data_IF_943394109991
#
_entry.id   IF_943394109991
#
_cell.length_a   1.000
_cell.length_b   1.000
_cell.length_c   1.000
_cell.angle_alpha   90.00
_cell.angle_beta   90.00
_cell.angle_gamma   90.00
#
_symmetry.space_group_name_H-M   'P 1'
#
loop_
_entity.id
_entity.type
_entity.pdbx_description
1 polymer ?
#
# COMPACT_ATOMS: atom_id res chain seq x y z
N UNK A 1 4.45 35.84 -19.13
CA UNK A 1 4.09 35.07 -18.32
C UNK A 1 4.31 33.44 -19.09
N UNK A 2 5.10 32.81 -18.40
CA UNK A 2 5.31 31.49 -19.23
C UNK A 2 4.32 30.51 -18.27
N UNK A 3 3.26 29.43 -19.27
CA UNK A 3 2.04 28.62 -18.47
C UNK A 3 3.06 27.29 -18.19
N UNK A 4 2.93 27.65 -17.09
CA UNK A 4 3.64 25.82 -16.13
C UNK A 4 2.77 24.76 -16.43
N UNK A 5 2.71 24.30 -17.57
CA UNK A 5 1.97 22.42 -17.68
C UNK A 5 2.25 22.03 -16.24
N UNK A 6 1.10 21.47 -15.60
CA UNK A 6 1.09 20.98 -14.46
C UNK A 6 1.08 19.17 -14.69
N UNK A 7 2.43 19.03 -14.99
CA UNK A 7 2.97 17.52 -14.65
C UNK A 7 2.79 17.40 -13.28
N UNK A 8 2.02 16.71 -12.57
CA UNK A 8 2.27 16.59 -11.06
C UNK A 8 3.52 16.56 -10.78
N UNK A 9 4.49 16.94 -10.58
CA UNK A 9 6.06 16.10 -9.94
C UNK A 9 7.03 16.89 -10.30
N UNK A 10 6.54 18.63 -11.01
CA UNK A 10 7.92 19.58 -11.31
C UNK A 10 8.25 20.45 -9.74
N UNK A 11 9.15 20.07 -9.29
CA UNK A 11 9.86 20.67 -7.82
C UNK A 11 10.35 22.22 -8.54
N UNK A 12 9.66 23.29 -7.91
CA UNK A 12 10.13 24.62 -8.61
C UNK A 12 11.06 24.82 -7.26
N UNK A 13 12.31 25.45 -7.80
CA UNK A 13 13.28 26.48 -5.87
C UNK A 13 13.23 27.55 -6.61
N UNK A 14 12.75 28.63 -5.67
CA UNK A 14 13.47 30.12 -6.16
C UNK A 14 14.51 30.06 -5.30
N UNK A 15 15.51 31.11 -6.09
CA UNK A 15 16.85 31.39 -5.34
C UNK A 15 16.89 33.23 -5.39
N UNK A 16 16.78 33.50 -4.68
CA UNK A 16 17.37 34.93 -4.34
C UNK A 16 18.69 35.41 -3.82
N UNK A 17 19.42 36.39 -5.18
CA UNK A 17 20.36 36.50 -4.58
C UNK A 17 20.44 38.11 -4.40
N UNK A 18 20.72 38.61 -2.90
CA UNK A 18 20.85 39.51 -2.52
C UNK A 18 22.51 40.24 -2.38
N UNK A 19 22.99 41.81 -3.49
CA UNK A 19 24.10 42.22 -3.21
C UNK A 19 24.12 43.51 -3.20
N UNK A 20 24.02 43.72 -1.75
CA UNK A 20 24.78 45.11 -1.27
C UNK A 20 25.84 46.02 -1.73
N UNK A 21 25.89 46.65 -2.00
CA UNK A 21 27.07 47.69 -2.25
C UNK A 21 27.83 47.22 -3.31
N UNK A 22 27.54 47.30 -4.81
CA UNK A 22 28.86 47.31 -5.80
C UNK A 22 28.93 48.61 -6.40
N UNK A 23 30.11 49.53 -6.46
CA UNK A 23 30.84 50.19 -7.18
C UNK A 23 30.75 49.94 -8.97
N UNK A 24 30.84 49.18 -9.15
CA UNK A 24 31.41 49.30 -11.09
C UNK A 24 31.27 48.47 -11.63
N UNK A 25 31.65 46.62 -11.13
CA UNK A 25 31.45 45.49 -11.57
C UNK A 25 31.44 44.19 -10.80
N UNK A 26 30.35 43.60 -10.83
CA UNK A 26 30.06 42.15 -9.82
C UNK A 26 29.55 41.33 -11.16
N UNK A 27 30.64 40.03 -11.43
CA UNK A 27 30.72 39.02 -12.19
C UNK A 27 29.86 37.90 -10.95
N UNK A 28 28.76 37.09 -11.42
CA UNK A 28 28.48 36.10 -10.29
C UNK A 28 28.01 34.75 -11.08
N UNK A 29 29.09 33.29 -10.27
CA UNK A 29 28.56 32.22 -11.05
C UNK A 29 27.10 32.20 -10.56
N UNK A 30 26.07 31.86 -11.37
CA UNK A 30 24.76 30.84 -10.61
C UNK A 30 24.66 29.75 -11.07
N UNK A 31 25.63 28.85 -11.16
CA UNK A 31 25.59 27.41 -11.67
C UNK A 31 25.01 26.39 -10.05
N UNK A 32 23.95 26.74 -10.19
CA UNK A 32 23.80 25.49 -8.51
C UNK A 32 23.39 24.47 -8.92
N UNK A 33 23.68 24.22 -10.12
CA UNK A 33 23.78 22.13 -11.03
C UNK A 33 23.86 21.49 -10.00
N UNK A 34 25.02 21.83 -8.64
CA UNK A 34 25.07 20.85 -8.09
C UNK A 34 24.41 20.47 -6.27
N UNK A 35 23.52 21.74 -6.38
CA UNK A 35 22.79 21.95 -5.15
C UNK A 35 20.64 21.88 -5.61
N UNK A 36 20.98 21.61 -7.02
CA UNK A 36 19.65 21.32 -7.40
C UNK A 36 19.32 19.93 -7.97
N UNK A 37 18.75 18.87 -7.71
CA UNK A 37 18.89 17.64 -8.43
C UNK A 37 17.68 18.20 -9.21
N UNK A 38 18.67 17.76 -10.93
CA UNK A 38 18.02 18.07 -11.60
C UNK A 38 16.97 16.65 -12.13
N UNK A 39 16.73 15.86 -11.49
CA UNK A 39 16.47 14.39 -12.11
C UNK A 39 14.66 15.02 -11.12
N UNK A 40 13.43 14.58 -11.98
CA UNK A 40 12.24 14.33 -11.66
C UNK A 40 11.90 13.56 -10.54
N UNK A 41 11.32 13.86 -9.21
CA UNK A 41 10.98 13.20 -8.42
C UNK A 41 10.14 11.64 -8.91
N UNK A 42 10.65 10.71 -9.22
CA UNK A 42 10.43 9.53 -9.49
C UNK A 42 9.47 8.55 -8.77
N UNK A 43 8.63 8.16 -8.62
CA UNK A 43 8.11 7.07 -7.48
C UNK A 43 8.98 5.73 -7.68
N UNK A 44 9.35 5.98 -8.37
CA UNK A 44 10.44 4.78 -8.46
C UNK A 44 11.87 4.92 -8.49
N UNK A 45 12.52 6.04 -7.34
CA UNK A 45 13.64 5.73 -7.24
C UNK A 45 13.48 5.46 -5.89
N UNK A 46 14.71 4.38 -5.53
CA UNK A 46 15.08 3.85 -4.03
C UNK A 46 15.18 5.03 -3.34
N UNK A 47 15.04 5.63 -3.12
CA UNK A 47 14.85 6.90 -2.20
C UNK A 47 14.14 7.77 -2.14
N UNK A 48 12.80 7.18 -2.88
CA UNK A 48 11.48 8.45 -3.06
C UNK A 48 10.67 7.94 -1.83
N UNK A 49 10.97 9.13 -0.78
CA UNK A 49 9.70 9.31 0.40
C UNK A 49 8.30 8.81 -0.11
N UNK A 50 8.00 9.24 -1.45
CA UNK A 50 7.15 9.16 -2.02
C UNK A 50 6.68 8.11 -3.21
N UNK A 51 7.37 6.81 -2.86
CA UNK A 51 7.18 5.49 -3.22
C UNK A 51 5.27 5.09 -3.17
N UNK A 52 4.58 4.93 -4.29
CA UNK A 52 3.60 4.67 -4.78
C UNK A 52 3.97 2.65 -4.80
N UNK A 53 3.53 2.11 -3.92
CA UNK A 53 3.42 0.75 -3.49
C UNK A 53 2.27 0.74 -4.00
N UNK A 54 1.80 0.71 -4.96
CA UNK A 54 -0.05 -0.09 -5.25
C UNK A 54 -0.05 -1.35 -5.25
N UNK A 55 -0.79 -2.19 -4.04
CA UNK A 55 -0.63 -3.38 -4.14
C UNK A 55 -0.56 -3.43 -2.39
N UNK A 56 -1.02 -4.90 -2.12
CA UNK A 56 -1.09 -5.80 -1.02
C UNK A 56 0.52 -5.69 -0.71
N UNK A 57 1.65 -5.93 0.32
CA UNK A 57 2.61 -6.34 0.34
C UNK A 57 2.57 -7.46 0.51
N UNK A 58 3.23 -8.55 -0.07
CA UNK A 58 3.61 -9.89 0.08
C UNK A 58 3.31 -10.58 1.88
N UNK A 59 3.82 -10.33 2.50
CA UNK A 59 3.11 -10.29 4.04
C UNK A 59 1.85 -10.07 3.98
N UNK A 60 1.20 -8.97 3.66
CA UNK A 60 -0.27 -9.38 3.95
C UNK A 60 -0.86 -10.04 3.14
N UNK A 61 -0.36 -10.20 1.92
CA UNK A 61 -1.41 -11.24 0.87
C UNK A 61 -1.16 -12.79 1.58
N UNK A 62 -0.35 -13.58 2.15
CA UNK A 62 0.01 -14.55 2.99
C UNK A 62 -0.72 -14.72 4.34
N UNK A 63 -0.91 -13.56 5.28
CA UNK A 63 -1.60 -13.23 6.17
C UNK A 63 -3.27 -13.77 5.67
N UNK A 64 -3.96 -13.26 4.50
CA UNK A 64 -5.42 -13.15 4.18
C UNK A 64 -5.21 -14.71 3.43
N UNK A 65 -3.78 -15.29 2.85
CA UNK A 65 -4.23 -16.78 2.45
C UNK A 65 -4.56 -17.84 3.56
N UNK A 66 -3.51 -17.46 4.34
CA UNK A 66 -3.74 -18.65 5.97
C UNK A 66 -4.51 -18.23 6.54
N UNK A 67 -5.22 -17.08 6.64
CA UNK A 67 -6.66 -16.64 7.74
C UNK A 67 -7.83 -17.21 6.93
N UNK A 68 -7.70 -17.69 5.51
CA UNK A 68 -9.13 -18.17 4.41
C UNK A 68 -8.64 -19.84 4.72
N UNK A 69 -7.64 -19.69 4.27
CA UNK A 69 -7.75 -21.69 4.27
C UNK A 69 -8.11 -22.13 5.41
N UNK A 70 -7.41 -21.38 6.57
CA UNK A 70 -7.55 -22.27 8.52
C UNK A 70 -9.07 -21.80 8.82
N UNK A 71 -10.11 -20.84 8.08
CA UNK A 71 -11.35 -20.50 8.39
C UNK A 71 -12.09 -21.29 7.68
N UNK A 72 -12.01 -21.68 6.53
CA UNK A 72 -12.30 -22.43 5.56
C UNK A 72 -12.49 -24.31 5.86
N UNK A 73 -11.33 -24.72 6.55
CA UNK A 73 -11.37 -25.52 7.42
C UNK A 73 -12.21 -25.62 8.57
N UNK A 74 -12.18 -24.83 9.70
CA UNK A 74 -12.80 -24.61 10.42
C UNK A 74 -14.73 -25.18 10.62
N UNK A 75 -15.13 -24.36 9.57
CA UNK A 75 -16.23 -24.34 9.04
C UNK A 75 -16.51 -25.78 8.47
N UNK A 76 -15.93 -26.30 7.76
CA UNK A 76 -16.37 -27.62 7.17
C UNK A 76 -16.11 -28.57 7.72
N UNK A 77 -14.91 -28.84 9.63
CA UNK A 77 -15.27 -29.55 10.18
C UNK A 77 -16.61 -29.21 11.50
N UNK A 78 -17.18 -28.23 11.39
CA UNK A 78 -18.03 -27.60 12.32
C UNK A 78 -19.37 -28.67 11.43
N UNK A 79 -19.51 -28.13 10.29
CA UNK A 79 -20.40 -28.86 9.64
C UNK A 79 -20.86 -30.04 9.45
N UNK A 80 -19.76 -30.79 9.52
CA UNK A 80 -19.39 -32.08 8.92
C UNK A 80 -20.27 -32.65 10.54
N UNK A 81 -19.80 -32.29 11.51
CA UNK A 81 -20.17 -32.53 12.63
C UNK A 81 -21.35 -32.22 13.20
N UNK A 82 -21.91 -30.92 12.72
CA UNK A 82 -23.03 -30.50 13.11
C UNK A 82 -24.50 -31.91 12.62
N UNK A 83 -24.41 -32.06 11.59
CA UNK A 83 -24.79 -32.89 10.27
C UNK A 83 -25.12 -34.12 11.40
N UNK A 84 -23.78 -34.82 11.18
CA UNK A 84 -23.53 -35.92 11.66
C UNK A 84 -24.34 -36.70 13.62
N UNK A 85 -24.29 -35.31 14.16
CA UNK A 85 -25.08 -35.64 15.18
C UNK A 85 -26.43 -35.66 15.20
N UNK A 86 -27.08 -34.60 14.15
CA UNK A 86 -28.51 -34.38 14.19
C UNK A 86 -28.89 -36.01 13.69
N UNK A 87 -28.07 -36.30 12.38
CA UNK A 87 -28.51 -37.95 11.78
C UNK A 87 -28.55 -38.77 13.07
N UNK A 88 -27.54 -38.72 14.01
CA UNK A 88 -27.53 -39.92 15.11
C UNK A 88 -28.79 -39.94 15.70
N UNK A 89 -29.05 -38.28 16.16
CA UNK A 89 -30.22 -38.09 16.97
C UNK A 89 -31.59 -38.41 16.35
N UNK A 90 -31.64 -38.17 14.95
CA UNK A 90 -32.70 -38.61 14.65
C UNK A 90 -32.88 -39.79 14.33
N UNK A 91 -31.97 -40.43 14.29
CA UNK A 91 -32.09 -42.39 14.15
C UNK A 91 -32.37 -42.60 15.69
N UNK A 92 -31.74 -41.93 16.56
CA UNK A 92 -31.81 -42.78 17.87
C UNK A 92 -33.77 -42.33 18.02
N UNK A 93 -33.84 -40.87 18.12
CA UNK A 93 -35.63 -40.66 18.14
C UNK A 93 -36.41 -41.94 17.45
N UNK A 94 -36.10 -41.97 15.99
CA UNK A 94 -36.85 -43.23 15.45
C UNK A 94 -36.69 -44.26 15.78
N UNK A 95 -35.87 -44.60 16.41
CA UNK A 95 -35.94 -46.45 16.97
C UNK A 95 -36.44 -46.17 18.21
N UNK A 96 -36.61 -45.30 18.93
CA UNK A 96 -37.42 -45.52 20.57
C UNK A 96 -38.79 -45.35 20.02
N UNK A 97 -38.85 -44.37 18.92
CA UNK A 97 -40.73 -44.06 18.68
C UNK A 97 -40.91 -44.93 17.92
N UNK A 98 -40.40 -46.46 17.32
CA UNK A 98 -40.49 -47.84 17.03
C UNK A 98 -40.39 -48.85 17.71
N UNK A 99 -40.74 -48.68 19.31
CA UNK A 99 -40.51 -49.44 20.27
C UNK A 99 -41.52 -49.33 20.80
N UNK A 100 -42.39 -48.25 21.19
CA UNK A 100 -43.44 -48.10 21.83
C UNK A 100 -44.59 -48.10 20.99
#
# INVERSE_FOLDING_TARGET
MNTIESDTHAQQSYIGITIPHYNKLISIDPDFSVLIDQHPASKSSDNSICSNKSGLTKGQISGIVIGAVGFAAVIVISVIYSVNKTKKNKKLLNSISKKI
#
